data_IF_919998464618
#
_entry.id   IF_919998464618
#
_cell.length_a   1.000
_cell.length_b   1.000
_cell.length_c   1.000
_cell.angle_alpha   90.00
_cell.angle_beta   90.00
_cell.angle_gamma   90.00
#
_symmetry.space_group_name_H-M   'P 1'
#
loop_
_entity.id
_entity.type
_entity.pdbx_description
1 polymer ?
#
# COMPACT_ATOMS: atom_id res chain seq x y z
N UNK A 1 -18.79 -24.65 -4.13
CA UNK A 1 -18.51 -23.17 -3.77
C UNK A 1 -18.27 -22.51 -4.95
N UNK A 2 -19.47 -21.19 -5.19
CA UNK A 2 -18.98 -20.44 -6.80
C UNK A 2 -18.07 -20.10 -6.43
N UNK A 3 -17.29 -19.97 -8.15
CA UNK A 3 -15.96 -19.75 -7.93
C UNK A 3 -16.00 -18.21 -8.25
N UNK A 4 -16.71 -17.26 -8.60
CA UNK A 4 -16.87 -15.78 -8.32
C UNK A 4 -16.93 -15.64 -6.96
N UNK A 5 -17.43 -16.02 -5.91
CA UNK A 5 -17.31 -15.63 -4.39
C UNK A 5 -15.78 -16.03 -3.90
N UNK A 6 -15.09 -16.76 -4.63
CA UNK A 6 -13.18 -17.08 -4.68
C UNK A 6 -12.53 -15.84 -4.80
N UNK A 7 -13.00 -15.30 -6.10
CA UNK A 7 -12.58 -14.24 -6.59
C UNK A 7 -12.36 -12.71 -6.00
N UNK A 8 -14.25 -12.73 -5.56
CA UNK A 8 -14.73 -11.33 -5.21
C UNK A 8 -13.78 -11.36 -3.62
N UNK A 9 -13.71 -12.61 -2.64
CA UNK A 9 -13.22 -12.10 -1.16
C UNK A 9 -11.76 -12.57 -1.79
N UNK A 10 -11.22 -12.40 -2.67
CA UNK A 10 -9.80 -12.29 -2.82
C UNK A 10 -9.29 -11.30 -3.03
N UNK A 11 -10.03 -10.62 -4.20
CA UNK A 11 -9.82 -9.18 -4.82
C UNK A 11 -9.81 -7.87 -3.62
N UNK A 12 -10.79 -8.13 -2.36
CA UNK A 12 -11.17 -7.88 -1.40
C UNK A 12 -10.08 -7.83 -0.32
N UNK A 13 -9.57 -9.01 -0.16
CA UNK A 13 -8.28 -8.78 0.71
C UNK A 13 -7.66 -8.82 0.45
N UNK A 14 -7.36 -8.36 -1.08
CA UNK A 14 -5.67 -7.55 -1.63
C UNK A 14 -5.85 -5.68 -1.70
N UNK A 15 -7.25 -5.49 -1.71
CA UNK A 15 -7.40 -4.11 -1.43
C UNK A 15 -7.57 -3.78 0.00
N UNK A 16 -7.60 -4.29 1.61
CA UNK A 16 -7.29 -4.49 2.22
C UNK A 16 -5.81 -4.00 2.76
N UNK A 17 -5.29 -5.05 2.46
CA UNK A 17 -3.70 -5.09 2.68
C UNK A 17 -2.89 -4.37 1.50
N UNK A 18 -3.86 -3.71 0.95
CA UNK A 18 -3.03 -2.38 0.11
C UNK A 18 -3.08 -1.17 0.60
N UNK A 19 -4.61 -0.83 1.52
CA UNK A 19 -5.04 0.24 2.21
C UNK A 19 -3.61 -0.38 3.34
N UNK A 20 -3.94 -1.25 4.24
CA UNK A 20 -2.52 -1.35 5.30
C UNK A 20 -0.89 -1.41 4.88
N UNK A 21 -0.75 -1.54 3.83
CA UNK A 21 0.44 -1.20 2.96
C UNK A 21 0.97 0.66 3.29
N UNK A 22 -0.66 1.00 2.12
CA UNK A 22 -0.28 2.64 2.29
C UNK A 22 0.00 3.46 3.72
N UNK A 23 -1.10 2.90 4.76
CA UNK A 23 -1.21 3.72 5.58
C UNK A 23 0.20 3.48 6.64
N UNK A 24 0.78 2.19 6.55
CA UNK A 24 2.45 1.67 7.09
C UNK A 24 3.33 2.52 6.50
N UNK A 25 3.21 2.80 5.36
CA UNK A 25 4.46 3.08 4.47
C UNK A 25 4.19 5.03 4.83
N UNK A 26 3.12 5.63 4.50
CA UNK A 26 3.24 6.96 5.56
C UNK A 26 3.35 7.18 6.53
N UNK A 27 2.77 6.27 7.63
CA UNK A 27 3.18 6.19 9.01
C UNK A 27 5.20 6.08 9.12
N UNK A 28 5.92 5.36 8.59
CA UNK A 28 6.88 5.00 8.11
C UNK A 28 7.60 6.50 8.07
N UNK A 29 7.41 6.94 6.88
CA UNK A 29 7.82 8.60 6.48
C UNK A 29 7.50 9.87 7.07
N UNK A 30 6.55 9.06 8.07
CA UNK A 30 6.53 10.72 9.00
C UNK A 30 7.15 10.52 10.19
N UNK A 31 7.72 9.10 10.91
CA UNK A 31 8.10 8.61 11.83
C UNK A 31 9.68 8.39 12.05
N UNK A 32 10.07 8.30 10.51
CA UNK A 32 11.60 7.87 10.39
C UNK A 32 12.42 8.89 11.15
N UNK A 33 13.19 8.26 12.08
CA UNK A 33 13.85 9.07 12.39
C UNK A 33 15.31 8.91 12.35
N UNK A 34 15.90 7.72 11.63
CA UNK A 34 17.18 7.28 11.27
C UNK A 34 16.89 6.57 9.94
N UNK A 35 17.75 6.55 8.56
CA UNK A 35 17.21 6.25 7.55
C UNK A 35 18.89 4.91 8.02
N UNK A 36 18.45 3.74 7.48
CA UNK A 36 19.81 2.90 6.53
C UNK A 36 21.37 3.67 6.14
N UNK A 37 22.09 2.73 6.72
CA UNK A 37 23.33 3.05 6.44
C UNK A 37 23.13 3.78 4.69
N UNK A 38 23.77 4.65 4.65
CA UNK A 38 24.28 4.92 3.43
C UNK A 38 22.70 5.91 2.50
N UNK A 39 21.80 6.15 2.92
CA UNK A 39 20.54 6.89 2.05
C UNK A 39 20.12 8.18 2.92
N UNK A 40 20.03 9.04 2.42
CA UNK A 40 19.42 10.59 2.58
C UNK A 40 18.53 10.09 3.62
N UNK A 41 17.97 10.92 4.60
CA UNK A 41 16.43 10.75 5.19
C UNK A 41 15.79 11.34 4.34
N UNK A 42 15.87 12.52 3.40
CA UNK A 42 14.66 12.60 2.43
C UNK A 42 14.39 11.76 1.59
N UNK A 43 15.55 11.21 1.12
CA UNK A 43 14.98 9.84 -0.26
C UNK A 43 14.10 9.19 0.57
N UNK A 44 14.59 8.50 1.16
CA UNK A 44 13.82 7.12 2.47
C UNK A 44 12.45 7.64 2.23
N UNK A 45 11.87 8.94 3.15
CA UNK A 45 10.99 9.54 3.34
C UNK A 45 10.22 9.53 1.50
N UNK A 46 10.92 10.20 0.86
CA UNK A 46 10.30 10.39 -0.78
C UNK A 46 9.87 8.54 -1.23
N UNK A 47 10.77 7.73 -1.07
CA UNK A 47 10.74 5.96 -1.36
C UNK A 47 9.35 5.62 -0.49
N UNK A 48 8.92 6.03 0.93
CA UNK A 48 7.98 6.11 1.26
C UNK A 48 6.67 6.32 1.68
N UNK A 49 6.81 7.29 0.85
CA UNK A 49 5.66 8.27 0.11
C UNK A 49 5.14 7.77 -0.62
N UNK A 50 6.27 7.50 -2.32
CA UNK A 50 5.50 6.92 -3.38
C UNK A 50 5.10 5.73 -3.36
N UNK A 51 6.03 4.88 -2.36
CA UNK A 51 4.90 3.27 -2.11
C UNK A 51 3.75 3.37 -1.98
N UNK A 52 3.76 4.35 -0.76
CA UNK A 52 2.32 4.66 0.03
C UNK A 52 1.08 5.04 -1.00
N UNK A 53 1.62 5.68 -2.10
CA UNK A 53 0.44 6.26 -3.21
C UNK A 53 0.43 5.43 -3.96
N UNK A 54 1.47 4.91 -4.26
CA UNK A 54 1.32 3.47 -5.45
C UNK A 54 0.22 2.48 -5.02
N UNK A 55 0.48 2.27 -3.89
CA UNK A 55 -0.49 0.94 -2.57
C UNK A 55 -1.69 1.51 -3.11
N UNK A 56 -2.09 2.83 -2.72
CA UNK A 56 -3.39 3.45 -2.57
C UNK A 56 -3.79 3.48 -4.69
N UNK A 57 -3.40 3.54 -5.58
CA UNK A 57 -3.54 3.95 -7.16
C UNK A 57 -4.22 2.01 -6.95
N UNK A 58 -3.28 1.49 -6.86
CA UNK A 58 -3.62 -0.43 -6.89
C UNK A 58 -5.30 -0.50 -6.03
N UNK A 59 -5.24 -0.55 -4.69
CA UNK A 59 -6.34 -0.48 -4.20
C UNK A 59 -7.58 0.06 -4.74
N UNK A 60 -7.26 1.75 -5.14
CA UNK A 60 -8.55 2.24 -6.08
C UNK A 60 -8.92 1.23 -7.73
N UNK A 61 -7.44 0.73 -8.00
CA UNK A 61 -8.27 -0.03 -9.31
C UNK A 61 -8.66 -1.30 -9.21
N UNK A 62 -7.94 -2.04 -8.29
CA UNK A 62 -8.89 -3.25 -7.81
C UNK A 62 -10.42 -2.76 -7.13
N UNK A 63 -10.24 -1.80 -6.61
CA UNK A 63 -11.98 -1.81 -6.50
C UNK A 63 -12.93 -1.67 -7.12
N UNK A 64 -12.50 -0.96 -8.63
CA UNK A 64 -13.17 -0.78 -9.72
C UNK A 64 -13.66 -1.60 -10.35
N UNK A 65 -12.63 -2.54 -9.93
CA UNK A 65 -12.98 -4.11 -10.74
C UNK A 65 -13.85 -4.88 -9.96
N UNK A 66 -14.14 -4.30 -8.39
CA UNK A 66 -14.78 -5.11 -7.71
C UNK A 66 -16.16 -4.28 -8.27
N UNK A 67 -16.46 -3.24 -8.06
CA UNK A 67 -17.68 -2.51 -8.32
C UNK A 67 -18.41 -2.84 -9.53
#
# INVERSE_FOLDING_TARGET
MNFTYLIEGTLFALIVLLLGLAGGSFFTMATLKRPAEGSSLVESRIEFGFYGVASLVFAGLLTGILC
#
